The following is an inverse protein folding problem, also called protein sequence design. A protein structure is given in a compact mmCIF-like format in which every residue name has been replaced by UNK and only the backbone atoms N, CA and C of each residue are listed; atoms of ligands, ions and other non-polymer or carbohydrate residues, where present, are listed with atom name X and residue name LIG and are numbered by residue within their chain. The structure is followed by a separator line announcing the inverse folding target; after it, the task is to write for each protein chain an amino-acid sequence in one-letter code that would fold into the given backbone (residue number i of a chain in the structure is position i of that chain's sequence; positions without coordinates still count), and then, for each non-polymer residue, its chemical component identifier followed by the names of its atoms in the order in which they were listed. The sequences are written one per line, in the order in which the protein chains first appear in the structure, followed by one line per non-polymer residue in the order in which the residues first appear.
data_IF_780786668657
#
_entry.id   IF_780786668657
#
_cell.length_a   1.000
_cell.length_b   1.000
_cell.length_c   1.000
_cell.angle_alpha   90.00
_cell.angle_beta   90.00
_cell.angle_gamma   90.00
#
_symmetry.space_group_name_H-M   'P 1'
#
loop_
_entity.id
_entity.type
_entity.pdbx_description
1 polymer ?
#
# COMPACT_ATOMS: atom_id res chain seq x y z
N UNK A 1 -9.63 -15.24 -3.67
CA UNK A 1 -9.88 -13.89 -3.88
C UNK A 1 -9.56 -13.34 -3.36
N UNK A 2 -8.67 -12.44 -3.55
CA UNK A 2 -8.49 -11.55 -2.20
C UNK A 2 -9.26 -10.01 -2.33
N UNK A 3 -10.13 -9.59 -3.81
CA UNK A 3 -10.83 -8.94 -3.93
C UNK A 3 -11.90 -8.70 -3.18
N UNK A 4 -12.34 -9.44 -2.10
CA UNK A 4 -13.41 -9.10 -1.13
C UNK A 4 -13.04 -8.89 0.40
N UNK A 5 -11.53 -8.58 0.32
CA UNK A 5 -11.28 -8.19 1.64
C UNK A 5 -10.74 -6.72 2.22
N UNK A 6 -11.25 -5.83 0.70
CA UNK A 6 -11.51 -4.77 0.58
C UNK A 6 -12.78 -4.24 -0.02
N UNK A 7 -13.84 -3.14 0.88
CA UNK A 7 -14.81 -3.21 0.13
C UNK A 7 -14.43 -2.32 -1.14
N UNK A 8 -13.40 -1.45 -1.56
CA UNK A 8 -12.78 -0.81 -2.65
C UNK A 8 -12.97 -1.59 -3.73
N UNK A 9 -12.21 -2.83 -3.86
CA UNK A 9 -12.20 -3.88 -4.85
C UNK A 9 -13.62 -4.70 -5.27
N UNK A 10 -15.00 -4.00 -4.79
CA UNK A 10 -15.86 -4.51 -5.03
C UNK A 10 -16.60 -4.37 -6.73
N UNK A 11 -16.03 -3.62 -6.37
CA UNK A 11 -16.35 -2.91 -8.69
C UNK A 11 -15.40 -3.62 -9.72
N UNK A 12 -14.30 -3.94 -8.73
CA UNK A 12 -13.77 -5.46 -9.76
C UNK A 12 -14.59 -6.47 -9.42
N UNK A 13 -14.83 -6.90 -8.47
CA UNK A 13 -15.76 -8.10 -8.23
C UNK A 13 -17.06 -8.21 -9.43
N UNK A 14 -17.85 -6.85 -9.21
CA UNK A 14 -18.70 -6.54 -9.73
C UNK A 14 -18.65 -6.84 -11.67
N UNK A 15 -17.39 -5.68 -11.89
CA UNK A 15 -16.89 -6.38 -13.17
C UNK A 15 -16.49 -7.40 -14.03
N UNK A 16 -16.06 -8.70 -12.71
CA UNK A 16 -15.89 -10.09 -13.15
C UNK A 16 -17.31 -10.76 -13.64
N UNK A 17 -18.25 -10.29 -12.43
CA UNK A 17 -19.58 -10.63 -12.12
C UNK A 17 -20.10 -10.61 -13.55
N UNK A 18 -19.97 -9.46 -14.15
CA UNK A 18 -21.06 -9.05 -15.39
C UNK A 18 -19.97 -9.98 -16.69
N UNK A 19 -18.60 -9.75 -16.54
CA UNK A 19 -17.80 -10.29 -17.66
C UNK A 19 -18.10 -12.24 -17.62
N UNK A 20 -18.95 -12.71 -16.67
CA UNK A 20 -18.71 -14.03 -16.44
C UNK A 20 -20.42 -13.93 -17.29
N UNK A 21 -21.48 -13.39 -16.90
CA UNK A 21 -22.76 -12.93 -17.38
C UNK A 21 -22.50 -12.69 -18.47
N UNK A 22 -21.40 -12.40 -18.90
CA UNK A 22 -21.61 -12.11 -20.59
C UNK A 22 -20.81 -13.05 -21.04
N UNK A 23 -20.88 -14.35 -20.90
CA UNK A 23 -20.47 -15.41 -21.77
C UNK A 23 -21.54 -15.96 -22.35
N UNK A 24 -21.11 -16.45 -23.45
CA UNK A 24 -21.57 -17.24 -24.49
C UNK A 24 -22.17 -18.60 -23.91
N UNK A 25 -23.67 -18.79 -23.43
CA UNK A 25 -24.28 -19.94 -22.43
C UNK A 25 -25.82 -20.20 -23.26
N UNK A 26 -25.72 -21.68 -23.89
CA UNK A 26 -26.50 -22.13 -24.88
C UNK A 26 -28.16 -22.17 -23.79
N UNK A 27 -27.50 -22.03 -22.47
CA UNK A 27 -29.26 -22.28 -21.96
C UNK A 27 -29.09 -21.24 -20.68
N UNK A 28 -30.04 -21.21 -20.06
CA UNK A 28 -30.21 -20.19 -18.19
C UNK A 28 -28.91 -21.16 -17.64
N UNK A 29 -29.15 -22.39 -17.80
CA UNK A 29 -28.54 -23.32 -16.93
C UNK A 29 -27.23 -23.26 -16.73
N UNK A 30 -27.00 -23.67 -17.94
CA UNK A 30 -25.31 -23.04 -18.27
C UNK A 30 -24.52 -22.03 -17.94
N UNK A 31 -25.58 -21.28 -17.74
CA UNK A 31 -25.19 -19.43 -17.34
C UNK A 31 -25.04 -19.46 -15.60
N UNK A 32 -25.99 -20.09 -15.36
CA UNK A 32 -25.67 -20.53 -13.78
C UNK A 32 -24.65 -20.85 -13.12
N UNK A 33 -24.15 -22.11 -14.02
CA UNK A 33 -23.43 -23.21 -13.58
C UNK A 33 -21.75 -22.67 -14.26
N UNK A 34 -21.46 -22.24 -14.79
CA UNK A 34 -20.59 -20.64 -15.28
C UNK A 34 -20.41 -19.91 -13.94
N UNK A 35 -21.46 -19.25 -13.64
CA UNK A 35 -21.68 -18.02 -12.34
C UNK A 35 -21.50 -18.39 -10.87
N UNK A 36 -21.95 -19.96 -10.63
CA UNK A 36 -22.20 -20.36 -9.46
C UNK A 36 -20.98 -20.42 -8.76
N UNK A 37 -19.74 -21.18 -9.35
CA UNK A 37 -18.18 -21.16 -8.46
C UNK A 37 -18.24 -19.72 -8.23
N UNK A 38 -17.95 -18.69 -8.93
CA UNK A 38 -17.88 -17.52 -8.24
C UNK A 38 -18.74 -16.92 -7.36
N UNK A 39 -19.82 -17.28 -7.22
CA UNK A 39 -20.79 -16.57 -6.19
C UNK A 39 -20.20 -17.22 -4.90
N UNK A 40 -20.27 -18.85 -5.13
CA UNK A 40 -19.94 -19.46 -3.77
C UNK A 40 -18.44 -19.37 -3.39
N UNK A 41 -17.63 -19.24 -4.21
CA UNK A 41 -16.55 -18.73 -3.55
C UNK A 41 -16.24 -16.55 -3.07
N UNK A 42 -17.16 -16.21 -3.84
CA UNK A 42 -17.14 -15.01 -3.32
C UNK A 42 -18.15 -14.73 -1.86
N UNK A 43 -19.04 -15.75 -1.93
CA UNK A 43 -19.94 -16.02 -0.48
C UNK A 43 -18.45 -16.44 0.45
N UNK A 44 -17.33 -17.78 0.52
CA UNK A 44 -16.66 -18.31 1.08
C UNK A 44 -15.87 -17.24 1.75
N UNK A 45 -15.14 -16.32 0.73
CA UNK A 45 -14.86 -15.20 1.77
C UNK A 45 -15.00 -14.33 1.81
N UNK A 46 -16.34 -14.14 1.79
CA UNK A 46 -17.26 -12.88 2.39
C UNK A 46 -17.54 -13.43 4.17
N UNK A 47 -17.24 -14.80 4.31
CA UNK A 47 -17.49 -15.25 5.76
C UNK A 47 -16.64 -14.41 6.63
N UNK A 48 -15.56 -14.44 6.09
CA UNK A 48 -14.34 -13.95 7.15
C UNK A 48 -14.29 -12.74 7.27
N UNK A 49 -14.59 -11.55 6.64
CA UNK A 49 -15.04 -10.03 7.01
C UNK A 49 -16.01 -9.83 7.53
N UNK A 50 -17.67 -10.75 6.83
CA UNK A 50 -18.33 -10.53 7.75
C UNK A 50 -18.60 -10.60 9.29
N UNK A 51 -18.12 -12.06 9.79
CA UNK A 51 -17.32 -12.63 10.88
C UNK A 51 -17.41 -11.43 11.57
N UNK A 52 -15.63 -10.75 11.11
CA UNK A 52 -14.86 -9.92 12.13
C UNK A 52 -15.89 -8.86 12.43
N UNK A 53 -16.74 -8.22 11.38
CA UNK A 53 -17.48 -7.28 11.60
C UNK A 53 -18.87 -6.98 13.09
N UNK A 54 -19.38 -8.34 12.62
CA UNK A 54 -20.14 -9.05 13.78
C UNK A 54 -19.59 -8.94 15.24
N UNK A 55 -18.48 -9.44 14.80
CA UNK A 55 -17.48 -9.76 16.36
C UNK A 55 -16.97 -8.50 16.72
N UNK A 56 -16.31 -7.68 16.29
CA UNK A 56 -15.65 -6.50 16.63
C UNK A 56 -16.25 -4.86 16.78
N UNK A 57 -17.99 -5.32 16.19
CA UNK A 57 -18.65 -4.33 16.90
C UNK A 57 -18.08 -2.59 16.72
N UNK A 58 -18.32 -1.80 17.51
CA UNK A 58 -18.13 -0.93 17.85
C UNK A 58 -16.66 -0.47 17.16
N UNK A 59 -15.53 -1.21 17.69
CA UNK A 59 -14.13 -1.01 17.15
C UNK A 59 -13.86 -1.37 15.97
N UNK A 60 -14.70 -2.21 15.01
CA UNK A 60 -14.34 -2.12 13.46
C UNK A 60 -14.93 -0.76 13.28
N UNK A 61 -15.98 -0.11 13.39
CA UNK A 61 -16.07 0.99 13.00
C UNK A 61 -15.38 1.89 13.09
N UNK A 62 -15.03 2.41 14.27
CA UNK A 62 -13.72 2.66 14.69
C UNK A 62 -12.73 2.88 14.04
N UNK A 63 -11.82 1.91 13.95
CA UNK A 63 -10.75 1.64 13.09
C UNK A 63 -10.80 1.58 11.75
N UNK A 64 -11.89 1.56 11.06
CA UNK A 64 -12.48 1.85 9.52
C UNK A 64 -12.13 2.88 9.07
N UNK A 65 -13.33 3.48 9.92
CA UNK A 65 -14.04 4.75 9.36
C UNK A 65 -13.51 5.99 10.14
N UNK A 66 -13.46 5.90 11.44
CA UNK A 66 -13.48 7.27 12.48
C UNK A 66 -11.87 7.05 12.66
N UNK A 67 -11.11 6.91 12.45
CA UNK A 67 -10.00 6.77 13.02
C UNK A 67 -9.39 7.21 11.41
N UNK A 68 -9.33 6.69 10.76
CA UNK A 68 -8.90 7.14 9.16
C UNK A 68 -9.36 8.50 9.05
N UNK A 69 -10.74 8.61 8.99
CA UNK A 69 -11.65 10.33 8.92
C UNK A 69 -10.76 11.40 9.76
N UNK A 70 -10.69 10.62 10.72
CA UNK A 70 -10.01 12.10 12.08
C UNK A 70 -8.36 12.07 11.72
N UNK A 71 -7.59 11.16 11.17
CA UNK A 71 -6.33 11.27 10.33
C UNK A 71 -5.93 12.04 9.23
N UNK A 72 -7.43 11.84 7.94
CA UNK A 72 -7.17 12.24 7.26
C UNK A 72 -7.45 13.93 7.30
N UNK A 73 -8.44 14.31 8.28
CA UNK A 73 -8.51 15.93 9.04
C UNK A 73 -7.53 16.14 9.35
N UNK A 74 -6.77 15.45 10.46
CA UNK A 74 -5.38 16.36 11.01
C UNK A 74 -4.39 16.58 9.68
N UNK A 75 -4.10 15.10 8.70
CA UNK A 75 -3.14 15.63 7.81
C UNK A 75 -3.65 16.85 6.88
N UNK A 76 -5.36 17.16 6.74
CA UNK A 76 -5.51 18.94 5.63
C UNK A 76 -5.02 19.45 6.37
N UNK A 77 -5.21 19.36 8.04
CA UNK A 77 -4.80 20.83 9.23
C UNK A 77 -3.07 20.99 9.23
N UNK A 78 -2.17 20.13 8.87
CA UNK A 78 -0.86 20.29 8.61
C UNK A 78 -0.38 20.58 7.38
N UNK A 79 -1.26 20.79 6.06
CA UNK A 79 -0.64 20.65 4.89
C UNK A 79 0.26 19.46 4.30
N UNK A 80 -0.21 18.25 5.16
CA UNK A 80 0.61 17.03 4.80
C UNK A 80 -0.46 15.79 3.40
N UNK A 81 -1.59 17.07 2.99
CA UNK A 81 -1.89 16.07 2.01
C UNK A 81 -1.97 16.46 0.37
N UNK A 82 -1.13 15.47 -0.62
CA UNK A 82 -1.68 16.00 -1.76
C UNK A 82 -2.44 16.01 -2.38
N UNK A 83 -2.66 17.66 -3.04
CA UNK A 83 -3.81 17.58 -4.25
C UNK A 83 -3.55 16.44 -5.51
N UNK A 84 -5.03 15.72 -5.49
CA UNK A 84 -5.20 14.39 -6.11
C UNK A 84 -4.96 14.57 -7.50
N UNK A 85 -5.16 15.86 -8.36
CA UNK A 85 -4.89 16.42 -9.92
C UNK A 85 -3.32 16.67 -9.76
N UNK A 86 -2.72 17.46 -8.98
CA UNK A 86 -1.53 17.27 -9.12
C UNK A 86 -0.14 16.17 -8.90
N UNK A 87 -0.79 15.33 -7.94
CA UNK A 87 -0.40 13.97 -7.92
C UNK A 87 -0.16 13.22 -9.37
N UNK A 88 -1.35 13.05 -9.97
CA UNK A 88 -1.57 12.61 -10.97
C UNK A 88 -0.79 13.19 -12.39
N UNK A 89 -1.22 14.38 -12.67
CA UNK A 89 -0.23 15.26 -13.64
C UNK A 89 1.56 15.30 -12.68
N UNK A 90 1.73 15.01 -11.69
CA UNK A 90 2.75 14.85 -11.47
C UNK A 90 3.36 13.61 -11.77
N UNK A 91 2.96 12.36 -11.56
CA UNK A 91 3.14 11.08 -12.19
C UNK A 91 2.95 11.19 -13.62
N UNK A 92 2.41 11.53 -14.26
CA UNK A 92 2.27 11.68 -15.72
C UNK A 92 3.78 12.16 -16.44
N UNK A 93 4.29 12.61 -15.69
CA UNK A 93 5.55 13.48 -15.88
C UNK A 93 7.05 12.97 -15.51
N UNK A 94 6.77 11.39 -14.85
CA UNK A 94 7.78 10.50 -14.63
C UNK A 94 8.02 9.47 -15.59
N UNK A 95 9.02 9.74 -16.36
CA UNK A 95 9.21 8.80 -17.52
C UNK A 95 8.86 7.53 -18.16
N UNK A 96 8.74 6.81 -16.70
CA UNK A 96 8.25 5.24 -16.65
C UNK A 96 6.63 5.58 -16.87
N UNK A 97 5.64 6.30 -16.61
CA UNK A 97 4.24 6.18 -16.80
C UNK A 97 4.59 7.01 -18.19
N UNK A 98 5.50 7.81 -18.94
CA UNK A 98 4.64 8.44 -20.05
C UNK A 98 5.15 7.23 -21.12
N UNK A 99 5.98 6.32 -20.36
CA UNK A 99 6.51 5.11 -21.45
C UNK A 99 5.70 4.26 -21.36
N UNK A 100 4.59 3.89 -20.30
CA UNK A 100 2.99 3.23 -20.61
C UNK A 100 2.08 3.56 -21.17
N UNK A 101 1.92 5.07 -20.98
CA UNK A 101 0.99 5.96 -21.69
C UNK A 101 1.59 5.65 -23.36
N UNK A 102 2.34 5.93 -23.49
CA UNK A 102 2.59 5.86 -25.42
C UNK A 102 2.52 4.59 -25.62
N UNK A 103 2.81 3.47 -25.15
CA UNK A 103 2.27 2.34 -25.39
C UNK A 103 0.79 1.98 -25.62
N UNK A 104 0.33 2.09 -24.59
CA UNK A 104 -1.51 2.06 -24.64
C UNK A 104 -2.12 2.52 -25.51
N UNK A 105 -1.08 3.83 -25.52
CA UNK A 105 -2.11 4.75 -26.64
C UNK A 105 -1.79 3.61 -28.69
N UNK A 106 -0.50 4.04 -28.60
CA UNK A 106 -0.58 2.85 -29.90
C UNK A 106 -0.68 2.02 -29.73
N UNK A 107 -1.06 0.58 -28.79
CA UNK A 107 -1.75 -0.27 -29.09
C UNK A 107 -3.67 -0.44 -28.89
N UNK A 108 -3.90 0.68 -28.58
CA UNK A 108 -5.33 1.21 -28.69
C UNK A 108 -5.53 1.46 -30.15
N UNK A 109 -4.88 2.94 -30.94
CA UNK A 109 -5.21 2.77 -31.92
C UNK A 109 -4.96 1.82 -32.78
N UNK A 110 -4.23 0.98 -32.75
CA UNK A 110 -3.57 -0.05 -33.75
C UNK A 110 -4.72 -0.70 -33.74
N UNK A 111 -5.28 -1.14 -32.69
CA UNK A 111 -6.34 -2.38 -32.07
C UNK A 111 -7.57 -1.37 -32.58
N UNK A 112 -7.96 -0.74 -32.45
CA UNK A 112 -9.21 0.43 -33.28
C UNK A 112 -8.76 0.60 -35.28
N UNK A 113 -7.96 0.50 -35.54
CA UNK A 113 -7.94 0.53 -36.85
C UNK A 113 -7.55 -0.82 -37.90
N UNK A 114 -7.33 -1.77 -36.58
CA UNK A 114 -7.74 -3.04 -37.36
C UNK A 114 -8.97 -3.15 -36.35
N UNK A 115 -9.97 -3.12 -36.27
CA UNK A 115 -11.03 -3.53 -35.69
C UNK A 115 -12.05 -4.53 -36.57
N UNK A 116 -11.89 -3.84 -37.63
CA UNK A 116 -12.55 -5.07 -38.63
C UNK A 116 -11.91 -6.35 -39.21
N UNK A 117 -10.54 -6.39 -38.49
CA UNK A 117 -9.97 -7.40 -38.50
C UNK A 117 -10.10 -8.44 -37.20
N UNK A 118 -10.66 -7.38 -35.97
CA UNK A 118 -10.80 -8.24 -34.83
C UNK A 118 -11.95 -8.79 -34.55
N UNK A 119 -12.92 -8.42 -35.12
CA UNK A 119 -14.54 -8.31 -34.93
C UNK A 119 -14.79 -10.18 -35.64
N UNK A 120 -13.92 -10.64 -35.83
CA UNK A 120 -13.57 -12.29 -35.90
C UNK A 120 -13.05 -13.18 -34.99
N UNK A 121 -12.26 -12.47 -34.32
CA UNK A 121 -11.35 -13.02 -33.43
C UNK A 121 -12.13 -12.73 -31.63
N UNK A 122 -12.89 -13.32 -31.18
CA UNK A 122 -13.57 -12.64 -29.87
C UNK A 122 -13.18 -11.33 -28.72
N UNK A 123 -14.39 -10.64 -29.78
CA UNK A 123 -13.77 -9.06 -29.22
C UNK A 123 -14.21 -8.52 -27.73
N UNK A 124 -15.02 -9.64 -26.78
CA UNK A 124 -15.61 -9.23 -25.28
C UNK A 124 -14.31 -9.61 -24.60
N UNK A 125 -13.07 -9.68 -24.96
CA UNK A 125 -11.77 -9.72 -23.80
C UNK A 125 -11.30 -8.59 -24.12
N UNK A 126 -11.42 -7.66 -24.92
CA UNK A 126 -10.65 -6.29 -25.11
C UNK A 126 -11.02 -5.38 -24.88
N UNK A 127 -12.81 -5.47 -24.41
CA UNK A 127 -13.24 -4.47 -23.25
C UNK A 127 -13.28 -4.61 -21.77
N UNK A 128 -12.55 -5.92 -21.46
CA UNK A 128 -12.31 -6.36 -19.85
C UNK A 128 -11.31 -5.34 -19.57
N UNK A 129 -10.12 -5.74 -20.38
CA UNK A 129 -8.91 -5.38 -19.38
C UNK A 129 -8.64 -3.83 -19.33
N UNK A 130 -9.56 -3.08 -20.07
CA UNK A 130 -9.51 -1.28 -20.16
C UNK A 130 -10.41 -1.40 -19.21
N UNK A 131 -11.63 -1.78 -18.79
CA UNK A 131 -12.72 -1.44 -17.83
C UNK A 131 -11.75 -1.82 -16.73
N UNK A 132 -10.89 -2.60 -16.18
CA UNK A 132 -10.45 -3.59 -15.15
C UNK A 132 -9.35 -2.42 -14.80
N UNK A 133 -8.36 -1.67 -15.91
CA UNK A 133 -7.76 -0.49 -15.57
C UNK A 133 -8.33 0.67 -14.75
N UNK A 134 -9.42 0.86 -15.07
CA UNK A 134 -10.18 1.88 -15.46
C UNK A 134 -10.86 2.00 -13.62
N UNK A 135 -11.16 0.72 -13.29
CA UNK A 135 -11.74 0.22 -11.94
C UNK A 135 -10.83 0.29 -11.01
N UNK A 136 -9.99 0.16 -11.42
CA UNK A 136 -8.36 0.51 -10.00
C UNK A 136 -8.04 1.71 -10.15
N UNK A 137 -7.81 2.30 -11.58
CA UNK A 137 -7.77 3.62 -11.57
C UNK A 137 -8.48 4.53 -10.34
N UNK A 138 -10.00 4.67 -10.53
CA UNK A 138 -11.17 4.17 -9.76
C UNK A 138 -11.01 4.29 -7.99
N UNK A 139 -10.41 2.69 -8.18
CA UNK A 139 -10.04 2.92 -6.38
C UNK A 139 -9.32 3.68 -6.08
N UNK A 140 -7.82 3.95 -6.94
CA UNK A 140 -7.04 4.28 -6.36
C UNK A 140 -7.03 6.17 -5.95
N UNK A 141 -8.74 6.27 -6.25
CA UNK A 141 -9.07 7.94 -6.01
C UNK A 141 -10.01 7.97 -4.72
N UNK A 142 -10.36 7.14 -4.56
CA UNK A 142 -11.21 6.24 -3.02
C UNK A 142 -10.43 7.10 -2.03
N UNK A 143 -9.22 7.02 -1.31
CA UNK A 143 -8.45 7.35 -0.47
C UNK A 143 -8.77 8.76 -0.04
N UNK A 144 -9.17 9.25 1.29
CA UNK A 144 -9.40 10.41 1.54
C UNK A 144 -7.57 11.62 1.55
N UNK A 145 -6.98 11.08 1.72
CA UNK A 145 -5.73 11.13 1.32
C UNK A 145 -5.03 10.41 0.57
N UNK A 146 -4.56 11.39 -1.00
CA UNK A 146 -3.70 10.34 -2.06
C UNK A 146 -2.26 10.49 -1.95
N UNK A 147 -1.70 9.16 -1.83
CA UNK A 147 -0.47 8.96 -1.54
C UNK A 147 0.30 8.46 -3.26
N UNK A 148 1.25 8.63 -3.24
CA UNK A 148 2.17 8.16 -4.94
C UNK A 148 1.81 7.06 -5.24
N UNK A 149 2.23 5.92 -4.22
CA UNK A 149 2.04 4.71 -4.44
C UNK A 149 0.45 4.43 -4.73
N UNK A 150 0.07 4.84 -4.61
CA UNK A 150 -1.83 4.32 -4.94
C UNK A 150 -2.04 4.43 -6.37
N UNK A 151 -1.82 5.55 -7.43
CA UNK A 151 -1.44 5.62 -8.52
C UNK A 151 -0.43 4.32 -9.34
N UNK A 152 0.10 3.53 -8.52
CA UNK A 152 0.97 2.40 -8.92
C UNK A 152 -0.13 1.24 -9.27
N UNK A 153 -0.67 1.34 -8.23
CA UNK A 153 -1.78 0.23 -8.06
C UNK A 153 -2.48 -0.50 -9.81
N UNK A 154 -3.22 0.51 -10.67
CA UNK A 154 -3.41 0.40 -11.96
C UNK A 154 -2.34 -0.25 -12.53
N UNK A 155 -1.08 0.24 -12.27
CA UNK A 155 0.22 0.20 -13.44
C UNK A 155 0.43 -1.50 -14.01
N UNK A 156 0.10 -2.48 -13.19
CA UNK A 156 -0.09 -4.15 -13.17
C UNK A 156 -1.05 -3.72 -14.32
N UNK A 157 -2.10 -4.19 -14.19
CA UNK A 157 -3.04 -3.83 -15.36
C UNK A 157 -2.99 -3.50 -16.65
N UNK A 158 -2.37 -2.17 -16.30
CA UNK A 158 -1.93 -1.53 -17.90
C UNK A 158 -1.53 -2.65 -18.77
N UNK A 159 -0.20 -3.26 -17.72
CA UNK A 159 0.42 -4.00 -18.86
C UNK A 159 0.25 -5.17 -18.91
N UNK A 160 -0.79 -6.26 -18.30
CA UNK A 160 -1.37 -7.03 -18.30
C UNK A 160 -2.39 -6.71 -19.97
N UNK A 161 -3.12 -5.41 -19.87
CA UNK A 161 -3.73 -5.43 -20.88
C UNK A 161 -3.12 -5.18 -22.18
N UNK A 162 -1.56 -4.71 -22.36
CA UNK A 162 -1.21 -5.12 -23.27
C UNK A 162 -0.51 -6.47 -24.24
N UNK A 163 -1.10 -7.61 -23.38
CA UNK A 163 -0.97 -9.04 -23.80
C UNK A 163 -1.81 -9.36 -24.65
N UNK A 164 -3.16 -8.61 -24.89
CA UNK A 164 -4.02 -9.08 -25.50
C UNK A 164 -3.68 -8.38 -26.92
N UNK A 165 -3.77 -7.09 -27.31
CA UNK A 165 -2.93 -6.68 -28.27
C UNK A 165 -1.53 -6.99 -28.90
N UNK A 166 -0.62 -7.20 -28.42
CA UNK A 166 0.46 -7.87 -28.69
C UNK A 166 0.24 -9.55 -29.56
N UNK A 167 -0.12 -10.19 -28.57
CA UNK A 167 -1.04 -11.52 -29.05
C UNK A 167 -1.66 -11.36 -30.51
N UNK A 168 -2.79 -10.61 -30.30
CA UNK A 168 -3.43 -9.78 -31.95
C UNK A 168 -2.32 -9.58 -32.92
N UNK A 169 -1.33 -8.82 -32.48
CA UNK A 169 -0.36 -8.46 -33.86
C UNK A 169 0.27 -9.70 -34.48
N UNK A 170 0.55 -10.84 -33.47
CA UNK A 170 1.55 -11.47 -33.83
C UNK A 170 0.60 -12.43 -34.63
N UNK A 171 -0.64 -12.50 -34.21
CA UNK A 171 -1.27 -13.59 -35.00
C UNK A 171 -1.54 -12.80 -36.03
N UNK A 172 -1.95 -11.48 -36.31
CA UNK A 172 -1.89 -10.90 -38.01
C UNK A 172 -0.84 -10.82 -38.38
N UNK A 173 0.74 -11.08 -38.00
CA UNK A 173 1.74 -10.91 -38.36
C UNK A 173 2.07 -12.40 -39.46
N UNK A 174 1.61 -13.47 -38.34
CA UNK A 174 1.69 -14.38 -38.95
C UNK A 174 0.64 -15.33 -40.33
N UNK A 175 -0.64 -14.57 -40.30
CA UNK A 175 -1.51 -15.19 -40.79
C UNK A 175 -1.62 -14.08 -42.33
N UNK A 176 -0.68 -12.56 -42.60
CA UNK A 176 -1.06 -11.81 -43.34
C UNK A 176 -0.27 -11.50 -43.62
N UNK A 177 1.22 -12.18 -43.52
CA UNK A 177 2.44 -11.59 -43.86
C UNK A 177 3.02 -10.51 -43.43
N UNK A 178 2.14 -9.73 -43.12
CA UNK A 178 2.45 -8.05 -42.38
C UNK A 178 2.99 -7.64 -40.92
N UNK A 179 4.26 -8.42 -40.63
CA UNK A 179 4.80 -8.30 -39.43
C UNK A 179 4.85 -6.80 -39.47
N UNK A 180 4.88 -5.32 -40.08
CA UNK A 180 5.50 -4.33 -39.82
C UNK A 180 5.09 -3.34 -38.12
N UNK A 181 3.27 -3.86 -37.97
CA UNK A 181 2.80 -2.70 -36.60
C UNK A 181 3.50 -3.91 -35.56
N UNK A 182 3.81 -5.28 -35.57
CA UNK A 182 4.38 -6.01 -34.69
C UNK A 182 5.81 -5.78 -33.81
N UNK A 183 6.57 -5.76 -35.49
CA UNK A 183 8.03 -4.96 -35.15
C UNK A 183 7.97 -4.01 -34.25
N UNK A 184 6.60 -3.11 -34.80
CA UNK A 184 7.09 -1.65 -34.02
C UNK A 184 6.67 -1.41 -32.76
N UNK A 185 5.34 -2.62 -32.47
CA UNK A 185 5.23 -2.51 -31.11
C UNK A 185 5.68 -3.03 -29.85
N UNK A 186 6.92 -4.24 -31.13
CA UNK A 186 8.13 -5.04 -30.01
C UNK A 186 9.52 -3.64 -29.49
N UNK A 187 9.57 -3.23 -30.50
CA UNK A 187 10.67 -1.65 -30.80
C UNK A 187 10.50 -0.86 -29.44
N UNK A 188 8.83 -0.65 -29.69
CA UNK A 188 8.43 0.48 -28.37
C UNK A 188 8.20 -0.16 -26.85
N UNK A 189 8.40 -1.32 -26.55
CA UNK A 189 7.81 -2.13 -25.75
C UNK A 189 9.44 -2.09 -25.39
N UNK A 190 10.39 -2.86 -25.97
CA UNK A 190 12.06 -2.56 -25.53
C UNK A 190 12.67 -1.41 -25.19
N UNK A 191 12.07 -0.15 -26.61
CA UNK A 191 13.00 0.89 -26.04
C UNK A 191 11.94 1.48 -24.43
N UNK A 192 10.98 0.84 -24.06
CA UNK A 192 10.03 1.33 -22.77
C UNK A 192 10.47 0.86 -21.62
N UNK A 193 10.71 -0.54 -21.87
CA UNK A 193 11.82 -1.64 -20.67
C UNK A 193 12.73 -0.41 -20.45
N UNK A 194 14.15 -0.11 -21.45
CA UNK A 194 15.01 0.49 -21.46
C UNK A 194 15.01 1.55 -20.30
N UNK A 195 13.90 2.59 -20.82
CA UNK A 195 13.29 3.84 -20.76
C UNK A 195 13.72 3.51 -18.87
N UNK A 196 11.98 2.69 -18.41
CA UNK A 196 11.70 2.54 -17.50
C UNK A 196 13.18 2.03 -16.45
N UNK A 197 13.33 0.80 -16.82
CA UNK A 197 15.26 0.59 -15.98
C UNK A 197 16.65 1.64 -15.59
N UNK A 198 16.02 2.78 -16.97
CA UNK A 198 17.48 3.52 -16.68
C UNK A 198 16.92 5.07 -16.14
N UNK A 199 15.20 4.96 -15.96
CA UNK A 199 14.98 6.55 -15.04
C UNK A 199 14.75 6.07 -13.58
N UNK A 200 15.04 4.82 -13.11
CA UNK A 200 14.99 4.27 -11.53
C UNK A 200 16.05 3.74 -11.69
N UNK A 201 17.25 3.76 -11.74
CA UNK A 201 18.58 3.18 -11.30
C UNK A 201 18.66 2.94 -10.23
N UNK A 202 18.33 3.20 -9.47
CA UNK A 202 17.72 2.48 -8.15
C UNK A 202 17.65 1.23 -8.06
N UNK A 203 16.94 0.83 -8.77
CA UNK A 203 16.87 -0.33 -9.04
C UNK A 203 17.88 -1.25 -9.13
N UNK A 204 18.72 -0.61 -9.99
CA UNK A 204 19.59 -1.57 -10.48
C UNK A 204 20.59 -1.28 -9.11
N UNK A 205 21.48 -0.50 -8.55
CA UNK A 205 22.10 -0.12 -7.50
C UNK A 205 21.58 -0.86 -6.08
N UNK A 206 20.09 -1.38 -6.17
CA UNK A 206 19.37 -2.26 -5.36
C UNK A 206 20.15 -3.88 -5.71
N UNK A 207 20.27 -3.97 -6.86
CA UNK A 207 20.31 -5.18 -7.03
C UNK A 207 21.72 -5.78 -6.59
N UNK A 208 22.65 -4.83 -6.98
CA UNK A 208 24.21 -4.80 -6.25
C UNK A 208 23.75 -4.94 -4.74
N UNK A 209 23.37 -4.11 -3.94
CA UNK A 209 22.93 -4.40 -2.26
C UNK A 209 22.25 -5.55 -1.85
N UNK A 210 21.52 -6.29 -2.96
CA UNK A 210 21.16 -7.40 -2.31
C UNK A 210 22.52 -9.00 -2.14
N UNK A 211 23.59 -8.23 -2.71
CA UNK A 211 24.50 -9.15 -2.48
C UNK A 211 25.36 -8.93 -1.44
N UNK A 212 25.34 -7.59 -0.47
CA UNK A 212 25.65 -7.41 0.87
C UNK A 212 24.95 -7.26 1.98
N UNK A 213 24.35 -8.48 2.94
CA UNK A 213 23.59 -8.55 4.11
C UNK A 213 23.61 -7.29 4.86
N UNK A 214 24.72 -7.37 5.12
CA UNK A 214 25.40 -6.42 6.31
C UNK A 214 24.76 -5.39 6.06
N UNK A 215 24.71 -4.32 4.63
CA UNK A 215 23.83 -2.80 4.57
C UNK A 215 22.20 -3.20 4.57
N UNK A 216 21.87 -4.38 4.45
CA UNK A 216 20.39 -4.26 4.48
C UNK A 216 19.80 -4.12 5.76
N UNK A 217 18.80 -3.07 5.49
CA UNK A 217 17.62 -2.29 6.88
C UNK A 217 17.24 -3.29 7.23
N UNK A 218 16.98 -4.74 7.80
CA UNK A 218 16.64 -5.54 7.98
C UNK A 218 17.61 -6.22 9.19
N UNK A 219 18.79 -6.10 8.76
CA UNK A 219 19.66 -6.34 9.47
C UNK A 219 20.29 -5.75 10.27
N UNK A 220 20.57 -4.29 9.59
CA UNK A 220 21.23 -3.32 10.62
C UNK A 220 19.86 -2.71 11.57
N UNK A 221 18.40 -3.41 11.43
CA UNK A 221 17.31 -2.56 12.57
C UNK A 221 18.00 -3.63 13.66
N UNK A 222 17.98 -5.30 13.39
CA UNK A 222 18.01 -6.26 14.17
C UNK A 222 19.36 -6.58 14.93
N UNK A 223 20.46 -5.74 14.19
CA UNK A 223 21.56 -5.70 15.29
C UNK A 223 21.38 -4.30 15.88
N UNK A 224 20.74 -3.30 16.19
CA UNK A 224 20.19 -2.12 16.95
C UNK A 224 19.17 -2.54 17.77
N UNK A 225 18.74 -3.38 18.00
CA UNK A 225 17.48 -3.73 18.17
C UNK A 225 18.22 -4.64 19.53
N UNK A 226 19.10 -5.95 19.06
CA UNK A 226 19.88 -6.48 19.78
C UNK A 226 20.60 -5.73 20.90
N UNK A 227 21.31 -4.58 20.23
CA UNK A 227 21.75 -3.64 21.58
C UNK A 227 21.28 -2.76 22.26
N UNK A 228 20.44 -2.33 21.61
CA UNK A 228 19.42 -1.99 22.70
C UNK A 228 18.76 -2.60 23.55
N UNK A 229 18.65 -3.57 23.50
CA UNK A 229 17.93 -5.29 24.65
C UNK A 229 18.88 -5.17 25.41
N UNK A 230 20.20 -5.91 25.22
CA UNK A 230 21.19 -5.94 25.85
C UNK A 230 21.62 -4.98 26.72
N UNK A 231 21.12 -3.86 27.01
CA UNK A 231 21.23 -2.31 27.49
C UNK A 231 20.13 -2.47 28.30
N UNK A 232 19.04 -2.88 27.72
CA UNK A 232 17.82 -2.02 28.41
C UNK A 232 17.83 -2.92 30.32
N UNK A 233 17.67 -1.85 31.08
CA UNK A 233 17.38 -3.03 32.35
C UNK A 233 15.51 -3.93 32.27
N UNK A 234 15.37 -4.38 33.52
CA UNK A 234 14.30 -5.24 33.69
C UNK A 234 13.34 -4.08 34.84
N UNK A 235 12.07 -4.12 34.18
CA UNK A 235 11.69 -4.59 32.93
C UNK A 235 11.91 -4.21 31.61
N UNK A 236 12.12 -5.60 30.58
CA UNK A 236 12.69 -4.37 29.81
C UNK A 236 11.23 -3.67 28.53
N UNK A 237 10.54 -2.89 29.12
CA UNK A 237 9.82 -2.18 28.78
C UNK A 237 10.19 -0.79 28.63
N UNK A 238 10.37 -0.31 26.79
CA UNK A 238 10.25 0.38 25.89
C UNK A 238 9.31 1.28 25.16
N UNK A 239 9.70 2.87 25.52
CA UNK A 239 8.72 3.45 25.26
C UNK A 239 9.29 4.28 23.77
N UNK A 240 8.34 4.05 22.68
CA UNK A 240 8.54 4.54 21.37
C UNK A 240 7.53 4.60 20.56
N UNK A 241 7.22 5.32 19.47
CA UNK A 241 6.77 5.57 17.89
C UNK A 241 6.93 4.49 16.85
N UNK A 242 7.95 3.80 17.21
CA UNK A 242 8.68 3.16 16.60
C UNK A 242 9.09 1.51 16.99
N UNK A 243 7.72 0.46 17.36
CA UNK A 243 7.93 -0.97 18.30
C UNK A 243 9.06 -1.76 17.47
N UNK A 244 9.08 -1.43 16.57
CA UNK A 244 10.02 -1.94 15.19
C UNK A 244 11.31 -2.63 16.56
N UNK A 245 12.14 -1.28 16.70
CA UNK A 245 13.20 -1.07 17.13
C UNK A 245 12.98 -2.34 18.68
N UNK A 246 12.11 -2.41 19.40
CA UNK A 246 11.74 -3.07 21.11
C UNK A 246 12.27 -4.13 20.28
N UNK A 247 10.69 -4.64 19.89
CA UNK A 247 10.39 -6.10 19.37
C UNK A 247 11.33 -6.90 18.76
N UNK A 248 11.75 -6.68 17.59
CA UNK A 248 12.95 -7.25 16.77
C UNK A 248 13.70 -7.84 17.97
N UNK A 249 14.32 -7.07 19.05
CA UNK A 249 14.81 -7.04 20.37
C UNK A 249 15.05 -7.97 21.16
N UNK A 250 13.31 -8.35 21.33
CA UNK A 250 12.85 -9.46 22.44
C UNK A 250 12.06 -7.78 23.22
N UNK A 251 12.25 -7.07 23.36
CA UNK A 251 12.02 -6.03 24.75
C UNK A 251 10.09 -6.25 23.97
N UNK A 252 9.63 -5.39 25.38
CA UNK A 252 7.99 -5.33 25.53
C UNK A 252 7.75 -3.92 25.08
N UNK A 253 6.64 -3.44 24.82
CA UNK A 253 6.62 -2.50 24.21
C UNK A 253 5.08 -1.77 24.98
N UNK A 254 4.80 -0.17 24.92
CA UNK A 254 3.18 -0.10 25.31
C UNK A 254 2.75 -0.20 23.96
N UNK A 255 1.01 -1.14 24.51
CA UNK A 255 0.62 -1.73 23.37
C UNK A 255 0.07 -0.67 22.96
N UNK A 256 -0.85 0.35 23.66
CA UNK A 256 -1.09 1.65 23.14
C UNK A 256 -0.64 2.16 22.15
N UNK A 257 1.15 2.28 21.80
CA UNK A 257 1.79 3.00 21.11
C UNK A 257 1.96 1.95 19.97
N UNK A 258 1.56 0.93 19.78
CA UNK A 258 2.05 -0.56 18.54
C UNK A 258 1.64 0.30 17.36
N UNK A 259 0.46 1.22 16.96
CA UNK A 259 0.19 1.76 15.92
C UNK A 259 1.10 3.13 15.46
N UNK A 260 2.10 3.23 16.01
CA UNK A 260 3.17 4.21 15.90
C UNK A 260 2.48 5.27 16.05
N UNK A 261 2.83 6.71 15.32
CA UNK A 261 2.64 7.92 15.09
C UNK A 261 0.80 8.54 14.75
N UNK A 262 0.87 7.27 14.35
CA UNK A 262 -0.55 7.18 13.41
C UNK A 262 -1.72 7.86 14.31
N UNK A 263 -1.99 6.90 15.02
CA UNK A 263 -3.16 6.80 15.96
C UNK A 263 -2.63 7.78 17.10
N UNK A 264 -1.58 7.88 17.39
CA UNK A 264 -0.62 8.87 18.46
C UNK A 264 -1.33 10.65 18.57
N UNK A 265 -1.25 10.45 17.31
CA UNK A 265 -1.12 12.17 17.01
C UNK A 265 -2.67 12.37 17.20
N UNK A 266 -3.20 11.40 16.69
CA UNK A 266 -5.03 11.97 16.96
C UNK A 266 -5.41 11.19 18.49
N UNK A 267 -4.71 10.64 19.12
CA UNK A 267 -5.46 10.36 19.83
C UNK A 267 -5.56 10.82 21.21
N UNK A 268 -5.55 11.82 21.33
CA UNK A 268 -6.68 12.73 22.21
C UNK A 268 -7.71 13.60 21.45
N UNK A 269 -8.04 13.07 20.37
CA UNK A 269 -9.15 13.37 19.87
C UNK A 269 -10.15 12.55 19.49
N UNK A 270 -9.77 11.37 19.99
CA UNK A 270 -10.86 10.48 20.62
C UNK A 270 -11.42 10.81 21.86
N UNK A 271 -12.66 10.12 21.96
CA UNK A 271 -13.36 10.36 23.60
C UNK A 271 -12.65 9.45 24.23
N UNK A 272 -12.67 9.39 25.61
CA UNK A 272 -12.17 8.10 26.35
C UNK A 272 -12.19 7.11 26.32
N UNK A 273 -13.42 7.00 26.05
CA UNK A 273 -14.33 5.51 25.60
C UNK A 273 -13.92 4.87 24.68
N UNK A 274 -13.72 5.85 23.56
CA UNK A 274 -13.17 5.08 22.21
C UNK A 274 -11.66 4.47 22.29
N UNK A 275 -10.52 5.73 22.73
CA UNK A 275 -9.38 5.23 23.08
C UNK A 275 -9.05 3.93 24.01
N UNK A 276 -9.90 3.76 25.42
CA UNK A 276 -10.41 2.70 25.70
C UNK A 276 -10.48 0.85 25.04
N UNK A 277 -11.66 1.47 23.97
CA UNK A 277 -11.84 0.36 23.13
C UNK A 277 -10.30 -0.01 22.55
N UNK A 278 -9.75 1.46 22.07
CA UNK A 278 -9.02 1.05 20.65
C UNK A 278 -7.58 0.31 21.18
N UNK A 279 -7.49 0.67 22.62
CA UNK A 279 -5.95 0.55 23.51
C UNK A 279 -5.34 1.95 22.81
N UNK A 280 -5.77 3.23 23.22
CA UNK A 280 -4.77 3.95 22.38
C UNK A 280 -4.68 4.98 23.39
N UNK A 281 -3.22 5.26 23.34
CA UNK A 281 -3.08 6.82 23.41
C UNK A 281 -2.79 8.06 22.80
N UNK A 282 -2.51 9.35 23.69
CA UNK A 282 -1.80 10.73 22.57
C UNK A 282 -1.54 11.23 23.61
N UNK A 283 -0.50 12.66 22.76
CA UNK A 283 0.35 13.10 23.57
C UNK A 283 -0.43 13.69 24.72
N UNK A 284 -1.01 14.01 24.97
CA UNK A 284 -1.75 14.71 26.49
C UNK A 284 -2.42 13.50 27.60
N UNK A 285 -2.58 12.39 26.75
CA UNK A 285 -2.62 11.49 27.80
C UNK A 285 -1.78 10.19 28.36
N UNK A 286 -0.30 10.42 27.14
CA UNK A 286 0.81 9.91 27.70
C UNK A 286 1.16 9.64 29.27
N UNK A 287 1.05 10.73 29.65
CA UNK A 287 1.65 10.81 31.01
C UNK A 287 0.99 10.03 31.87
N UNK A 288 -0.10 9.73 31.94
CA UNK A 288 -1.03 8.88 32.58
C UNK A 288 -0.53 7.87 33.08
N UNK A 289 -0.20 7.33 31.39
CA UNK A 289 0.36 5.93 31.05
C UNK A 289 2.04 5.40 31.43
N UNK A 290 2.24 6.68 31.84
CA UNK A 290 4.08 6.35 32.52
C UNK A 290 3.72 6.43 33.92
N UNK A 291 2.99 7.07 34.07
CA UNK A 291 3.18 7.05 35.79
C UNK A 291 2.75 5.74 36.09
N UNK A 292 1.61 4.85 35.84
CA UNK A 292 1.44 3.40 35.74
C UNK A 292 2.66 2.63 35.79
N UNK A 293 2.99 2.90 34.55
CA UNK A 293 4.35 1.80 33.94
C UNK A 293 5.27 2.52 33.44
N UNK A 294 6.05 3.36 34.38
CA UNK A 294 7.35 3.89 33.68
C UNK A 294 8.30 3.00 32.92
N UNK A 295 9.19 3.83 31.88
CA UNK A 295 9.66 2.50 30.90
C UNK A 295 11.10 2.58 31.08
N UNK A 296 12.09 1.62 31.03
CA UNK A 296 13.22 1.39 30.64
C UNK A 296 13.82 1.42 29.78
N UNK A 297 13.36 2.24 28.85
CA UNK A 297 14.37 2.50 27.87
C UNK A 297 13.35 3.96 27.08
N UNK A 298 13.78 4.43 26.11
CA UNK A 298 13.16 5.29 25.40
C UNK A 298 13.75 5.49 24.13
N UNK A 299 13.07 5.16 23.04
CA UNK A 299 13.32 5.50 21.48
C UNK A 299 12.80 6.56 20.80
N UNK A 300 13.76 7.21 20.18
CA UNK A 300 12.87 8.44 19.53
C UNK A 300 13.71 8.98 18.25
N UNK A 301 14.13 9.86 17.81
CA UNK A 301 14.77 10.07 16.50
C UNK A 301 14.31 9.41 15.15
N UNK A 302 12.96 8.44 15.35
CA UNK A 302 12.68 7.70 14.08
C UNK A 302 11.87 8.29 12.63
N UNK A 303 10.95 9.20 13.73
CA UNK A 303 9.95 9.68 12.89
C UNK A 303 10.85 10.66 11.61
N UNK A 304 10.23 10.85 10.51
CA UNK A 304 10.44 11.84 9.55
C UNK A 304 10.90 13.53 10.53
N UNK A 305 11.51 14.40 9.55
CA UNK A 305 12.03 15.54 10.23
C UNK A 305 10.71 16.10 10.86
N UNK A 306 9.80 16.37 9.51
CA UNK A 306 8.55 17.25 9.69
C UNK A 306 7.72 16.65 10.77
N UNK A 307 7.88 15.18 11.38
CA UNK A 307 6.88 14.63 12.34
C UNK A 307 7.69 14.40 13.77
N UNK A 308 9.12 14.92 13.85
CA UNK A 308 10.00 14.68 15.30
C UNK A 308 9.00 15.31 16.07
N UNK A 309 8.41 16.16 16.38
CA UNK A 309 7.43 17.06 17.37
C UNK A 309 6.46 15.96 18.17
N UNK A 310 5.97 14.93 17.38
CA UNK A 310 5.33 14.17 18.03
C UNK A 310 6.59 13.07 19.18
N UNK A 311 7.77 12.81 19.10
CA UNK A 311 8.17 12.11 19.80
C UNK A 311 8.93 13.13 20.81
N UNK A 312 8.61 14.56 20.76
CA UNK A 312 9.05 15.21 21.89
C UNK A 312 8.36 15.07 23.17
N UNK A 313 7.23 14.62 22.88
CA UNK A 313 6.36 13.95 24.16
C UNK A 313 6.73 12.98 24.79
N UNK A 314 7.18 11.86 24.37
CA UNK A 314 8.10 10.35 25.00
C UNK A 314 8.60 11.53 25.62
N UNK A 315 10.11 11.91 25.20
CA UNK A 315 10.95 12.49 25.64
C UNK A 315 10.89 13.23 27.01
N UNK A 316 10.35 14.35 26.97
CA UNK A 316 9.97 15.05 27.89
C UNK A 316 9.35 14.63 29.24
N UNK A 317 8.23 13.54 28.78
CA UNK A 317 8.03 13.02 29.99
C UNK A 317 8.02 11.94 30.29
N UNK A 318 9.50 11.49 29.85
CA UNK A 318 10.06 10.08 30.31
C UNK A 318 11.57 10.08 31.06
N UNK A 319 12.35 10.84 29.81
CA UNK A 319 13.84 10.74 30.13
C UNK A 319 14.06 11.65 31.37
N UNK A 320 15.11 11.31 32.01
CA UNK A 320 15.45 11.90 32.93
C UNK A 320 17.14 12.31 32.54
N UNK A 321 17.50 13.38 33.20
CA UNK A 321 19.13 13.94 33.17
C UNK A 321 19.80 12.96 33.14
N UNK A 322 19.97 11.89 34.24
CA UNK A 322 20.60 10.90 34.72
C UNK A 322 20.57 9.30 33.58
N UNK A 323 19.77 9.58 32.68
CA UNK A 323 19.69 8.53 31.56
C UNK A 323 21.04 8.84 30.74
N UNK A 324 21.32 7.47 30.61
CA UNK A 324 22.56 7.33 29.51
C UNK A 324 21.58 7.49 27.74
N UNK A 325 22.75 8.40 27.24
CA UNK A 325 22.29 8.60 25.62
C UNK A 325 23.17 7.88 24.99
N UNK A 326 22.56 6.49 23.81
CA UNK A 326 23.52 6.26 22.63
C UNK A 326 22.55 7.05 21.19
N UNK A 327 23.41 7.15 20.59
CA UNK A 327 22.81 7.57 18.95
C UNK A 327 23.44 6.56 18.61
N UNK A 328 22.77 5.98 17.50
CA UNK A 328 22.97 5.42 16.48
C UNK A 328 23.17 6.07 14.93
N UNK A 329 24.06 5.33 14.46
CA UNK A 329 24.38 5.98 12.91
C UNK A 329 22.93 5.92 12.52
N UNK A 330 23.01 6.74 11.64
CA UNK A 330 21.14 7.13 10.54
C UNK A 330 20.23 6.36 11.39
N UNK A 331 20.08 5.88 12.79
CA UNK A 331 19.10 5.21 13.37
C UNK A 331 18.33 6.22 14.61
N UNK A 332 17.80 5.56 15.43
CA UNK A 332 17.12 6.27 16.69
C UNK A 332 18.65 6.53 17.80
N UNK A 333 17.57 7.57 18.33
CA UNK A 333 18.58 8.03 19.43
C UNK A 333 17.62 6.92 20.60
N UNK A 334 18.50 6.95 21.54
CA UNK A 334 17.61 6.30 22.73
C UNK A 334 18.29 6.13 24.66
N UNK A 335 17.58 6.35 25.11
CA UNK A 335 17.77 7.16 25.99
C UNK A 335 17.54 5.86 27.52
N UNK A 336 18.88 5.26 27.79
CA UNK A 336 18.50 4.08 28.87
C UNK A 336 18.66 4.64 30.13
N UNK A 337 17.61 3.88 30.81
CA UNK A 337 17.32 4.49 32.63
C UNK A 337 18.71 3.08 33.20
N UNK A 338 19.11 4.14 33.92
CA UNK A 338 20.39 2.88 35.00
C UNK A 338 19.89 3.13 36.18
#
# INVERSE_FOLDING_TARGET
FATCMRITTALVQLLFFAALLSQPAESIKQRIRNVLPFLIATVVVLIWPVWVVASSGQAFFLNLFWIPRMYGKWLHEVGMVYNKLELILSSFKTPGYLVLIAIAIYLCVVMIWQWRKLAKINGRILLFAPLLVLAFFIIALIPPTMWKQYLAMPVPFVLISFAYPLLYLRQLADKFKDNKQFKIAGVIVAVGVVVAVFSYSIVLYRTVILLVPEVWTPIQVHEISQDISGKTQEPQKILTLAPLFALEGGCDIYTELSCGSIVYRIGDRLSAWNRETTHTVGPRSLAKLLEKEPPSAVIINVEAERMKFLEESLFKMAVKPNWEKKVYEYGPVVYFRR
#
